data_IF_493752564316
#
_entry.id   IF_493752564316
#
_cell.length_a   1.000
_cell.length_b   1.000
_cell.length_c   1.000
_cell.angle_alpha   90.00
_cell.angle_beta   90.00
_cell.angle_gamma   90.00
#
_symmetry.space_group_name_H-M   'P 1'
#
loop_
_entity.id
_entity.type
_entity.pdbx_description
1 polymer ?
#
# COMPACT_ATOMS: atom_id res chain seq x y z
N UNK A 1 38.88 -19.81 -7.03
CA UNK A 1 38.14 -19.42 -5.57
C UNK A 1 36.54 -19.34 -5.19
N UNK A 2 36.01 -18.13 -5.81
CA UNK A 2 34.69 -17.62 -5.22
C UNK A 2 33.66 -18.78 -5.85
N UNK A 3 33.73 -19.62 -6.76
CA UNK A 3 33.04 -20.47 -7.56
C UNK A 3 33.06 -21.65 -6.70
N UNK A 4 34.30 -22.41 -5.77
CA UNK A 4 34.08 -23.81 -5.01
C UNK A 4 33.62 -23.16 -3.62
N UNK A 5 33.89 -22.00 -3.38
CA UNK A 5 33.03 -21.28 -2.02
C UNK A 5 31.29 -21.68 -1.67
N UNK A 6 30.82 -21.95 -3.21
CA UNK A 6 29.16 -22.21 -3.47
C UNK A 6 29.34 -23.18 -3.68
N UNK A 7 30.28 -24.24 -3.84
CA UNK A 7 29.54 -25.89 -3.89
C UNK A 7 29.04 -26.54 -2.81
N UNK A 8 29.93 -26.31 -1.59
CA UNK A 8 28.67 -26.63 -0.35
C UNK A 8 27.06 -26.24 0.00
N UNK A 9 27.13 -25.54 -0.79
CA UNK A 9 25.55 -25.41 -0.77
C UNK A 9 24.66 -26.23 -1.42
N UNK A 10 25.32 -26.58 -1.92
CA UNK A 10 24.64 -28.04 -3.33
C UNK A 10 24.92 -29.44 -3.13
N UNK A 11 23.99 -30.15 -3.57
CA UNK A 11 24.37 -31.29 -3.61
C UNK A 11 23.85 -31.83 -5.43
N UNK A 12 24.50 -32.42 -6.00
CA UNK A 12 24.14 -32.75 -7.25
C UNK A 12 23.97 -33.70 -7.43
N UNK A 13 23.53 -34.62 -8.02
CA UNK A 13 23.06 -35.99 -8.93
C UNK A 13 22.46 -36.33 -10.37
N UNK A 14 22.49 -36.95 -10.76
CA UNK A 14 22.57 -36.96 -11.99
C UNK A 14 23.56 -37.61 -12.99
N UNK A 15 23.61 -37.79 -14.69
CA UNK A 15 24.43 -38.09 -15.51
C UNK A 15 25.03 -37.48 -15.97
N UNK A 16 26.66 -36.77 -16.10
CA UNK A 16 27.01 -35.87 -17.23
C UNK A 16 28.10 -36.25 -18.00
N UNK A 17 28.34 -35.64 -19.05
CA UNK A 17 29.01 -36.18 -20.36
C UNK A 17 29.55 -34.52 -20.54
N UNK A 18 30.66 -35.07 -21.05
CA UNK A 18 31.18 -33.27 -21.12
C UNK A 18 32.54 -33.42 -21.85
N UNK A 19 32.77 -32.79 -23.40
CA UNK A 19 34.23 -32.17 -23.44
C UNK A 19 34.64 -30.72 -23.33
N UNK A 20 35.90 -31.06 -23.32
CA UNK A 20 36.76 -29.30 -23.51
C UNK A 20 37.70 -29.53 -24.30
N UNK A 21 37.72 -28.36 -25.04
CA UNK A 21 39.04 -28.06 -26.15
C UNK A 21 40.02 -27.19 -25.67
N UNK A 22 41.06 -26.74 -25.95
CA UNK A 22 42.41 -25.93 -25.66
C UNK A 22 42.96 -25.86 -26.40
N UNK A 23 43.18 -24.31 -27.39
CA UNK A 23 43.47 -24.55 -28.24
C UNK A 23 44.49 -22.94 -28.22
N UNK A 24 46.01 -22.85 -28.60
CA UNK A 24 46.39 -21.92 -28.41
C UNK A 24 47.86 -21.79 -27.61
N UNK A 25 48.74 -20.78 -27.16
CA UNK A 25 49.90 -20.93 -26.54
C UNK A 25 49.60 -20.26 -25.10
N UNK A 26 50.11 -20.33 -23.88
CA UNK A 26 49.70 -20.25 -22.78
C UNK A 26 51.30 -19.10 -22.66
N UNK A 27 51.35 -18.47 -22.40
CA UNK A 27 52.21 -16.92 -22.07
C UNK A 27 51.62 -15.93 -21.39
N UNK A 28 52.59 -15.46 -20.81
CA UNK A 28 52.40 -13.68 -19.66
C UNK A 28 51.24 -13.03 -20.47
N UNK A 29 51.22 -13.32 -21.85
CA UNK A 29 50.58 -12.14 -22.88
C UNK A 29 49.30 -12.72 -23.74
N UNK A 30 49.36 -14.51 -23.24
CA UNK A 30 48.53 -15.13 -23.72
C UNK A 30 48.05 -16.23 -23.67
N UNK A 31 46.76 -16.36 -23.36
CA UNK A 31 45.88 -17.30 -23.13
C UNK A 31 45.48 -18.32 -23.92
N UNK A 32 45.32 -19.50 -23.70
CA UNK A 32 44.48 -20.27 -24.83
C UNK A 32 43.30 -20.48 -24.90
N UNK A 33 42.78 -20.07 -26.25
CA UNK A 33 41.33 -20.22 -26.11
C UNK A 33 40.89 -21.72 -25.73
N UNK A 34 39.52 -21.88 -25.18
CA UNK A 34 39.07 -22.88 -24.13
C UNK A 34 37.82 -22.54 -24.69
N UNK A 35 37.03 -23.57 -25.20
CA UNK A 35 35.98 -24.46 -25.30
C UNK A 35 35.34 -25.18 -24.53
N UNK A 36 34.44 -25.67 -24.17
CA UNK A 36 33.33 -26.82 -23.51
C UNK A 36 32.25 -26.79 -23.57
N UNK A 37 31.70 -28.39 -23.28
CA UNK A 37 30.54 -28.47 -23.84
C UNK A 37 30.47 -29.85 -22.62
N UNK A 38 29.07 -29.19 -22.52
CA UNK A 38 28.46 -30.78 -21.10
C UNK A 38 27.03 -30.65 -21.15
N UNK A 39 26.56 -31.84 -20.75
CA UNK A 39 24.96 -31.55 -20.65
C UNK A 39 25.34 -32.70 -19.42
N UNK A 40 23.88 -32.53 -18.74
CA UNK A 40 23.25 -33.13 -17.26
C UNK A 40 21.61 -34.00 -18.07
N UNK A 41 21.97 -35.38 -17.71
CA UNK A 41 20.17 -36.18 -17.55
C UNK A 41 20.01 -36.12 -16.28
N UNK A 42 18.69 -36.46 -16.37
CA UNK A 42 18.15 -36.50 -15.13
C UNK A 42 18.76 -36.30 -13.65
N UNK A 43 19.20 -34.74 -14.06
CA UNK A 43 19.84 -33.96 -12.77
C UNK A 43 19.28 -33.98 -11.74
N UNK A 44 19.87 -34.06 -10.31
CA UNK A 44 18.82 -33.72 -9.26
C UNK A 44 19.61 -32.58 -8.95
N UNK A 45 19.25 -30.79 -7.66
CA UNK A 45 20.34 -30.20 -7.50
C UNK A 45 19.02 -30.35 -6.00
N UNK A 46 19.58 -30.62 -4.77
CA UNK A 46 19.90 -30.22 -3.60
C UNK A 46 20.40 -29.18 -2.73
N UNK A 47 19.62 -28.10 -2.26
CA UNK A 47 19.85 -26.68 -2.25
C UNK A 47 20.01 -27.17 -0.54
N UNK A 48 21.09 -27.62 0.32
CA UNK A 48 21.62 -27.86 1.64
C UNK A 48 20.87 -27.03 2.80
N UNK A 49 20.29 -25.76 1.93
CA UNK A 49 20.44 -24.47 3.65
C UNK A 49 19.01 -24.90 3.72
N UNK A 50 18.25 -25.03 2.63
CA UNK A 50 16.24 -25.04 2.20
C UNK A 50 16.19 -26.53 2.87
N UNK A 51 16.75 -27.76 2.31
CA UNK A 51 16.20 -28.33 1.66
C UNK A 51 15.94 -29.39 0.77
N UNK A 52 15.52 -28.40 -0.13
CA UNK A 52 14.54 -28.18 -1.46
C UNK A 52 15.29 -28.81 -2.21
N UNK A 53 14.83 -29.98 -3.37
CA UNK A 53 15.38 -30.60 -3.85
C UNK A 53 14.50 -30.29 -5.55
N UNK A 54 15.84 -30.39 -6.27
CA UNK A 54 15.29 -30.19 -8.04
C UNK A 54 15.02 -31.19 -8.47
N UNK A 55 14.46 -32.00 -9.18
CA UNK A 55 14.76 -33.29 -9.89
C UNK A 55 14.47 -33.48 -11.45
N UNK A 56 15.25 -34.36 -11.87
CA UNK A 56 14.63 -34.40 -13.81
C UNK A 56 15.43 -32.99 -14.04
N UNK A 57 16.22 -32.39 -14.16
CA UNK A 57 16.69 -31.43 -15.19
C UNK A 57 17.42 -32.32 -16.28
N UNK A 58 17.41 -31.62 -17.06
CA UNK A 58 18.24 -31.89 -18.58
C UNK A 58 18.88 -30.84 -19.11
N UNK A 59 20.04 -30.29 -18.93
CA UNK A 59 20.72 -29.25 -18.86
C UNK A 59 21.93 -28.69 -19.91
N UNK A 60 21.95 -28.19 -21.37
CA UNK A 60 22.60 -28.33 -21.78
C UNK A 60 23.89 -26.96 -21.49
N UNK A 61 24.92 -27.44 -21.59
CA UNK A 61 25.97 -26.37 -21.22
C UNK A 61 27.39 -26.27 -22.33
N UNK A 62 27.06 -24.91 -22.68
CA UNK A 62 28.53 -24.58 -23.57
C UNK A 62 29.41 -23.15 -23.14
N UNK A 63 30.48 -23.37 -22.83
CA UNK A 63 31.08 -22.75 -22.81
C UNK A 63 32.41 -21.81 -23.49
N UNK A 64 32.65 -20.42 -23.98
CA UNK A 64 33.82 -20.56 -24.70
C UNK A 64 34.52 -19.09 -23.75
N UNK A 65 35.88 -19.35 -23.55
CA UNK A 65 36.40 -18.56 -22.92
C UNK A 65 36.54 -17.33 -23.53
N UNK A 66 36.18 -17.01 -25.02
CA UNK A 66 36.33 -15.74 -26.04
C UNK A 66 37.62 -15.94 -26.33
N UNK A 67 38.07 -14.79 -27.67
CA UNK A 67 39.21 -14.60 -28.18
C UNK A 67 39.74 -13.03 -27.68
N UNK A 68 41.15 -13.02 -26.84
CA UNK A 68 41.19 -11.32 -26.98
C UNK A 68 41.94 -10.71 -28.52
N UNK A 69 42.19 -11.81 -28.81
CA UNK A 69 42.77 -11.36 -30.01
C UNK A 69 41.80 -10.43 -31.08
N UNK A 70 40.94 -11.19 -31.12
CA UNK A 70 39.86 -11.19 -31.81
C UNK A 70 38.64 -10.01 -30.97
N UNK A 71 38.96 -9.52 -30.22
CA UNK A 71 37.82 -9.00 -29.48
C UNK A 71 36.42 -9.73 -28.94
N UNK A 72 36.80 -11.03 -29.01
CA UNK A 72 35.36 -12.02 -28.52
C UNK A 72 35.71 -12.14 -27.25
N UNK A 73 34.81 -11.96 -26.14
CA UNK A 73 34.29 -11.99 -24.66
C UNK A 73 34.54 -13.03 -24.83
N UNK A 74 33.88 -13.71 -23.44
CA UNK A 74 33.97 -14.87 -23.09
C UNK A 74 32.09 -15.36 -23.13
N UNK A 75 32.07 -16.72 -23.53
CA UNK A 75 30.29 -16.48 -23.02
C UNK A 75 29.99 -18.10 -22.43
N UNK A 76 29.00 -18.05 -21.92
CA UNK A 76 27.92 -19.41 -21.66
C UNK A 76 27.07 -19.38 -22.08
N UNK A 77 26.57 -20.61 -22.76
CA UNK A 77 24.91 -20.97 -23.26
C UNK A 77 24.57 -22.07 -22.09
N UNK A 78 23.67 -21.41 -21.57
CA UNK A 78 22.60 -22.81 -21.17
C UNK A 78 21.39 -23.04 -21.17
N UNK A 79 21.03 -24.75 -21.77
CA UNK A 79 19.25 -24.59 -22.16
C UNK A 79 18.99 -25.54 -21.53
N UNK A 80 17.58 -25.46 -21.00
CA UNK A 80 17.05 -26.22 -20.48
C UNK A 80 15.89 -26.92 -21.06
N UNK A 81 16.09 -28.17 -21.17
CA UNK A 81 14.81 -29.10 -22.21
C UNK A 81 13.51 -29.90 -21.30
N UNK A 82 12.77 -29.29 -21.35
CA UNK A 82 11.16 -30.39 -20.59
C UNK A 82 12.10 -30.70 -19.18
N UNK A 83 12.59 -29.53 -18.79
CA UNK A 83 12.90 -30.50 -17.40
C UNK A 83 11.63 -30.52 -16.05
N UNK A 84 11.31 -31.81 -15.65
CA UNK A 84 10.28 -31.60 -14.22
C UNK A 84 10.76 -31.06 -12.88
N UNK A 85 10.48 -29.88 -12.67
CA UNK A 85 11.26 -28.98 -11.58
C UNK A 85 9.87 -29.14 -10.90
N UNK A 86 9.73 -29.33 -9.24
CA UNK A 86 9.26 -29.76 -8.41
C UNK A 86 7.20 -30.32 -9.35
N UNK A 87 7.43 -31.37 -10.12
CA UNK A 87 6.07 -31.73 -10.76
C UNK A 87 5.92 -31.02 -11.86
N UNK A 88 6.42 -30.43 -12.33
CA UNK A 88 6.38 -28.69 -12.94
C UNK A 88 7.22 -29.09 -14.19
N UNK A 89 6.83 -28.27 -15.77
CA UNK A 89 7.86 -28.25 -16.62
C UNK A 89 8.50 -26.90 -16.98
N UNK A 90 9.43 -26.65 -16.83
CA UNK A 90 10.23 -25.57 -17.52
C UNK A 90 10.87 -25.83 -18.45
N UNK A 91 11.23 -25.06 -19.53
CA UNK A 91 11.80 -24.84 -20.12
C UNK A 91 12.34 -23.31 -20.39
N UNK A 92 13.84 -23.27 -21.27
CA UNK A 92 14.63 -22.10 -21.01
C UNK A 92 15.99 -22.30 -21.66
N UNK A 93 16.55 -20.91 -21.80
CA UNK A 93 18.23 -20.52 -22.26
C UNK A 93 18.46 -19.47 -21.14
N UNK A 94 19.51 -19.17 -21.42
CA UNK A 94 20.21 -18.26 -21.00
C UNK A 94 22.11 -18.05 -21.70
N UNK A 95 21.76 -17.02 -22.17
CA UNK A 95 22.78 -16.48 -22.69
C UNK A 95 24.07 -15.65 -21.86
N UNK A 96 25.20 -16.00 -21.69
CA UNK A 96 25.96 -14.72 -20.35
C UNK A 96 27.18 -14.32 -21.04
N UNK A 97 27.46 -13.23 -21.47
CA UNK A 97 28.49 -12.82 -22.19
C UNK A 97 29.49 -12.19 -21.07
N UNK A 98 30.22 -12.14 -21.61
CA UNK A 98 31.54 -11.61 -20.68
C UNK A 98 31.32 -11.55 -18.94
N UNK A 99 32.13 -12.88 -19.02
CA UNK A 99 32.20 -13.44 -17.62
C UNK A 99 32.67 -12.44 -16.73
N UNK A 100 33.24 -11.63 -16.73
CA UNK A 100 34.34 -10.83 -15.84
C UNK A 100 33.19 -9.21 -15.61
N UNK A 101 32.45 -9.06 -16.67
CA UNK A 101 31.36 -7.88 -16.01
C UNK A 101 30.14 -8.73 -16.80
N UNK A 102 29.04 -9.55 -16.74
CA UNK A 102 28.20 -10.51 -17.20
C UNK A 102 27.13 -9.31 -17.74
N UNK A 103 27.00 -9.57 -18.68
CA UNK A 103 25.52 -9.77 -19.33
C UNK A 103 24.32 -10.74 -19.80
N UNK A 104 23.16 -10.59 -19.57
CA UNK A 104 22.43 -11.63 -19.88
C UNK A 104 21.30 -11.61 -20.62
N UNK A 105 21.46 -12.28 -21.34
CA UNK A 105 20.01 -12.69 -22.12
C UNK A 105 19.42 -14.02 -21.83
N UNK A 106 18.03 -14.01 -21.34
CA UNK A 106 17.49 -15.47 -20.54
C UNK A 106 16.24 -15.39 -21.04
N UNK A 107 15.69 -16.49 -21.18
CA UNK A 107 14.38 -16.37 -21.81
C UNK A 107 13.96 -18.42 -21.54
N UNK A 108 13.05 -17.70 -20.55
CA UNK A 108 11.84 -19.20 -19.99
C UNK A 108 10.60 -19.11 -20.17
N UNK A 109 9.68 -20.15 -20.10
CA UNK A 109 8.55 -20.79 -20.06
C UNK A 109 8.25 -21.84 -19.25
N UNK A 110 7.40 -22.12 -18.61
CA UNK A 110 6.50 -23.44 -17.76
C UNK A 110 6.37 -22.71 -16.58
N UNK A 111 6.21 -24.19 -16.10
CA UNK A 111 5.60 -23.61 -14.30
C UNK A 111 6.68 -23.55 -13.45
N UNK A 112 6.94 -22.34 -12.15
CA UNK A 112 8.13 -22.38 -11.55
C UNK A 112 7.14 -22.07 -10.09
N UNK A 113 7.35 -23.12 -9.07
CA UNK A 113 6.77 -23.03 -7.60
C UNK A 113 7.62 -21.54 -7.33
N UNK A 114 6.91 -20.72 -6.43
CA UNK A 114 7.26 -19.74 -6.11
C UNK A 114 8.24 -19.80 -4.83
N UNK A 115 8.58 -20.87 -4.42
CA UNK A 115 9.62 -21.24 -3.13
C UNK A 115 10.95 -21.17 -3.79
N UNK A 116 10.91 -21.58 -5.46
CA UNK A 116 12.47 -21.63 -6.21
C UNK A 116 12.96 -20.22 -6.00
N UNK A 117 11.97 -19.06 -6.25
CA UNK A 117 12.52 -17.53 -6.21
C UNK A 117 13.45 -17.33 -4.66
N UNK A 118 13.40 -18.28 -3.91
CA UNK A 118 14.06 -18.02 -2.66
C UNK A 118 15.60 -18.01 -2.75
N UNK A 119 15.70 -19.25 -3.44
CA UNK A 119 17.03 -19.22 -4.18
C UNK A 119 17.68 -17.88 -4.88
N UNK A 120 17.46 -17.03 -5.15
CA UNK A 120 17.72 -15.84 -5.68
C UNK A 120 18.04 -14.66 -4.46
N UNK A 121 17.93 -15.14 -3.25
CA UNK A 121 18.17 -14.04 -2.12
C UNK A 121 17.86 -12.83 -2.06
N UNK A 122 16.82 -12.55 -2.33
CA UNK A 122 16.04 -11.18 -2.62
C UNK A 122 16.14 -10.46 -1.22
N UNK A 123 16.77 -9.63 -0.90
CA UNK A 123 16.98 -9.54 0.96
C UNK A 123 15.12 -8.54 1.03
N UNK A 124 14.55 -9.59 1.78
CA UNK A 124 13.64 -9.42 2.87
C UNK A 124 12.17 -9.81 1.93
N UNK A 125 12.90 -10.64 0.59
CA UNK A 125 11.60 -11.31 -0.03
C UNK A 125 11.38 -13.07 0.29
N UNK A 126 10.37 -13.43 0.90
CA UNK A 126 10.81 -14.81 1.02
C UNK A 126 8.87 -15.40 0.65
N UNK A 127 8.87 -16.28 -0.10
CA UNK A 127 8.02 -16.96 -1.02
C UNK A 127 7.57 -18.48 -0.12
N UNK A 128 6.50 -18.42 0.69
CA UNK A 128 5.57 -19.51 1.36
C UNK A 128 5.10 -20.76 0.57
N UNK A 129 4.70 -20.25 -0.69
CA UNK A 129 3.82 -20.97 -1.12
C UNK A 129 3.04 -20.46 -2.29
N UNK A 130 2.88 -21.31 -3.25
CA UNK A 130 2.48 -20.74 -4.41
C UNK A 130 3.04 -21.02 -6.10
N UNK A 131 2.48 -20.64 -7.44
CA UNK A 131 3.27 -21.08 -7.75
C UNK A 131 3.22 -19.75 -9.41
N UNK A 132 4.15 -20.17 -10.51
CA UNK A 132 4.15 -18.75 -11.29
C UNK A 132 3.63 -19.80 -12.66
N UNK A 133 3.12 -19.70 -13.56
CA UNK A 133 2.85 -20.10 -14.80
C UNK A 133 3.47 -18.93 -15.71
N UNK A 134 4.80 -19.38 -16.60
CA UNK A 134 5.10 -18.44 -17.12
C UNK A 134 4.92 -18.71 -18.33
N UNK A 135 4.14 -17.82 -19.35
CA UNK A 135 3.66 -17.66 -20.59
C UNK A 135 4.80 -17.35 -21.62
N UNK A 136 5.78 -16.26 -21.04
CA UNK A 136 6.78 -15.78 -21.66
C UNK A 136 7.71 -15.26 -20.43
N UNK A 137 9.10 -15.07 -20.94
CA UNK A 137 9.64 -14.58 -20.05
C UNK A 137 10.78 -13.95 -20.45
N UNK A 138 11.48 -13.05 -20.96
CA UNK A 138 12.54 -12.35 -21.76
C UNK A 138 13.32 -11.52 -20.87
N UNK A 139 14.50 -12.02 -20.89
CA UNK A 139 15.43 -10.49 -20.37
C UNK A 139 16.48 -10.43 -20.96
N UNK A 140 16.59 -9.30 -21.69
CA UNK A 140 18.03 -8.98 -22.82
C UNK A 140 18.88 -7.68 -22.23
N UNK A 141 20.10 -7.79 -22.65
CA UNK A 141 21.25 -7.22 -21.98
C UNK A 141 21.15 -6.63 -20.80
N UNK A 142 20.45 -7.66 -19.68
CA UNK A 142 20.82 -7.51 -18.45
C UNK A 142 21.79 -7.33 -17.63
N UNK A 143 22.37 -6.35 -16.57
CA UNK A 143 23.45 -6.47 -16.07
C UNK A 143 23.17 -5.70 -14.36
N UNK A 144 23.59 -7.18 -13.77
CA UNK A 144 23.47 -6.84 -12.50
C UNK A 144 23.89 -5.95 -11.38
N UNK A 145 24.69 -5.81 -12.09
CA UNK A 145 25.48 -4.51 -11.04
C UNK A 145 25.04 -3.04 -11.32
N UNK A 146 23.79 -3.17 -12.39
CA UNK A 146 23.21 -1.86 -12.33
C UNK A 146 21.39 -2.59 -11.85
N UNK A 147 21.18 -3.40 -11.57
CA UNK A 147 20.20 -3.70 -10.70
C UNK A 147 19.75 -3.00 -9.82
N UNK A 148 18.81 -2.39 -10.25
CA UNK A 148 17.70 -1.51 -9.73
C UNK A 148 16.39 -2.08 -10.50
N UNK A 149 15.31 -2.00 -9.42
CA UNK A 149 13.73 -2.34 -10.11
C UNK A 149 13.65 -2.09 -11.40
N UNK A 150 13.75 -0.43 -11.77
CA UNK A 150 13.77 0.30 -13.09
C UNK A 150 14.38 -0.32 -14.10
N UNK A 151 15.39 -1.22 -13.70
CA UNK A 151 16.62 -1.65 -14.63
C UNK A 151 15.48 -2.80 -15.18
N UNK A 152 15.08 -3.52 -14.59
CA UNK A 152 14.66 -4.94 -14.92
C UNK A 152 13.08 -4.87 -15.69
N UNK A 153 12.38 -4.03 -15.11
CA UNK A 153 11.45 -3.40 -15.88
C UNK A 153 11.61 -2.97 -17.14
N UNK A 154 12.75 -2.12 -18.07
CA UNK A 154 12.73 -1.70 -18.46
C UNK A 154 13.60 -2.87 -19.57
N UNK A 155 14.48 -3.89 -19.58
CA UNK A 155 15.00 -4.73 -20.02
C UNK A 155 14.24 -6.19 -20.02
N UNK A 156 13.10 -6.54 -19.19
CA UNK A 156 12.34 -7.78 -19.09
C UNK A 156 11.10 -7.63 -19.95
N UNK A 157 10.70 -8.52 -20.80
CA UNK A 157 9.46 -8.75 -21.02
C UNK A 157 8.73 -9.92 -20.44
N UNK A 158 7.80 -10.19 -19.67
CA UNK A 158 7.17 -10.79 -19.11
C UNK A 158 5.84 -11.40 -18.84
N UNK A 159 5.38 -12.23 -19.13
CA UNK A 159 3.80 -12.75 -19.04
C UNK A 159 3.85 -13.60 -18.06
N UNK A 160 3.33 -13.55 -17.00
CA UNK A 160 2.83 -14.55 -16.05
C UNK A 160 1.59 -14.63 -15.84
N UNK A 161 1.28 -15.92 -15.23
CA UNK A 161 -0.10 -16.01 -13.76
C UNK A 161 0.40 -16.58 -13.08
N UNK A 162 0.34 -16.03 -11.47
CA UNK A 162 0.50 -16.40 -10.46
C UNK A 162 -0.79 -17.34 -9.46
N UNK A 163 -0.39 -18.37 -8.88
CA UNK A 163 -1.51 -19.17 -8.12
C UNK A 163 -0.73 -19.36 -6.87
N UNK A 164 -2.09 -19.14 -6.11
CA UNK A 164 -2.05 -19.58 -4.63
C UNK A 164 -0.92 -18.82 -3.95
N UNK A 165 -0.56 -17.54 -4.33
CA UNK A 165 0.91 -17.02 -3.70
C UNK A 165 0.92 -16.80 -2.65
N UNK A 166 1.50 -17.05 -1.75
CA UNK A 166 1.84 -16.43 -0.24
C UNK A 166 2.91 -16.47 -0.07
N UNK A 167 3.58 -14.70 0.35
CA UNK A 167 4.92 -14.07 0.38
C UNK A 167 4.82 -13.37 1.65
N UNK A 168 6.56 -13.02 1.86
CA UNK A 168 6.57 -12.07 2.75
C UNK A 168 7.42 -11.11 2.18
N UNK A 169 7.55 -10.01 2.37
CA UNK A 169 8.36 -8.64 2.04
C UNK A 169 8.62 -8.06 3.33
N UNK A 170 9.84 -8.05 3.97
CA UNK A 170 10.25 -7.76 5.22
C UNK A 170 9.26 -8.60 6.38
N UNK A 171 8.56 -7.27 7.04
CA UNK A 171 7.07 -7.68 8.00
C UNK A 171 5.96 -7.79 7.25
N UNK A 172 5.88 -7.43 6.26
CA UNK A 172 4.34 -7.81 5.64
C UNK A 172 3.75 -8.73 4.48
N UNK A 173 2.93 -9.77 4.92
CA UNK A 173 2.11 -10.53 4.61
C UNK A 173 1.85 -10.25 3.40
N UNK A 174 1.78 -11.16 2.31
CA UNK A 174 1.18 -10.99 1.46
C UNK A 174 0.39 -12.42 0.74
N UNK A 175 -0.56 -12.23 0.17
CA UNK A 175 -1.63 -13.13 -0.50
C UNK A 175 -2.15 -12.74 -1.71
N UNK A 176 -1.95 -13.72 -3.04
CA UNK A 176 -2.16 -13.61 -4.06
C UNK A 176 -2.99 -14.98 -4.46
N UNK A 177 -4.05 -15.12 -4.14
CA UNK A 177 -4.76 -16.09 -5.01
C UNK A 177 -4.65 -16.99 -6.15
N UNK A 178 -4.83 -15.71 -7.12
CA UNK A 178 -4.96 -15.95 -8.38
C UNK A 178 -4.82 -14.53 -9.13
N UNK A 179 -4.18 -14.14 -10.44
CA UNK A 179 -3.79 -13.19 -11.26
C UNK A 179 -2.90 -13.33 -12.32
N UNK A 180 -3.28 -12.18 -13.35
CA UNK A 180 -2.00 -12.34 -14.28
C UNK A 180 -1.35 -10.92 -14.22
N UNK A 181 -0.10 -10.84 -14.57
CA UNK A 181 1.16 -9.54 -14.86
C UNK A 181 1.55 -9.98 -16.02
N UNK A 182 2.05 -8.32 -16.97
CA UNK A 182 2.14 -8.83 -18.30
C UNK A 182 3.05 -7.73 -18.18
N UNK A 183 4.60 -7.96 -18.56
CA UNK A 183 5.70 -6.39 -18.72
C UNK A 183 5.74 -6.27 -19.88
N UNK A 184 5.92 -5.56 -20.85
CA UNK A 184 6.27 -5.50 -21.51
C UNK A 184 6.67 -3.43 -21.71
N UNK A 185 7.57 -3.33 -22.86
CA UNK A 185 8.04 -1.94 -23.03
C UNK A 185 8.45 -1.07 -21.34
N UNK A 186 8.42 -1.58 -20.33
CA UNK A 186 8.47 -0.89 -19.08
C UNK A 186 7.16 -0.90 -18.72
N UNK A 187 6.07 -0.80 -19.15
CA UNK A 187 5.01 -0.98 -18.52
C UNK A 187 4.55 -2.16 -17.89
N UNK A 188 4.49 -2.52 -16.64
CA UNK A 188 3.47 -3.56 -15.95
C UNK A 188 1.89 -3.52 -15.70
N UNK A 189 1.06 -4.11 -16.36
CA UNK A 189 -0.18 -4.27 -16.15
C UNK A 189 -0.23 -5.37 -15.11
N UNK A 190 -0.98 -5.16 -14.34
CA UNK A 190 -1.73 -6.18 -13.40
C UNK A 190 -3.09 -6.40 -13.53
N UNK A 191 -3.91 -7.89 -13.43
CA UNK A 191 -5.11 -7.97 -13.54
C UNK A 191 -5.01 -8.76 -12.74
N UNK A 192 -5.01 -8.86 -11.02
CA UNK A 192 -5.52 -9.78 -10.21
C UNK A 192 -7.15 -9.79 -9.34
N UNK A 193 -7.47 -11.20 -9.01
CA UNK A 193 -8.77 -11.13 -8.80
C UNK A 193 -8.99 -10.80 -6.99
N UNK A 194 -8.07 -10.85 -6.47
CA UNK A 194 -7.95 -10.75 -4.71
C UNK A 194 -6.45 -10.13 -4.78
N UNK A 195 -5.80 -9.45 -3.98
CA UNK A 195 -4.68 -9.41 -3.45
C UNK A 195 -4.82 -8.52 -2.13
N UNK A 196 -3.77 -9.61 -1.41
CA UNK A 196 -4.00 -9.03 0.13
C UNK A 196 -2.87 -8.84 0.95
N UNK A 197 -2.51 -7.34 1.34
CA UNK A 197 -1.59 -6.65 2.41
C UNK A 197 -1.80 -7.33 3.71
N UNK A 198 -1.37 -7.48 4.65
CA UNK A 198 -1.50 -7.87 6.04
C UNK A 198 -3.05 -8.44 6.30
N UNK A 199 -3.61 -7.24 6.55
CA UNK A 199 -5.00 -7.23 6.80
C UNK A 199 -6.07 -6.53 5.40
N UNK A 200 -5.40 -5.92 5.09
CA UNK A 200 -6.10 -4.93 3.56
C UNK A 200 -6.34 -6.23 2.44
N UNK A 201 -7.45 -6.27 2.01
CA UNK A 201 -7.81 -7.13 0.81
C UNK A 201 -8.62 -6.03 0.21
N UNK A 202 -8.27 -6.57 -1.14
CA UNK A 202 -8.21 -5.17 -2.45
C UNK A 202 -8.71 -6.46 -3.37
N UNK A 203 -10.28 -6.54 -3.67
CA UNK A 203 -10.16 -7.14 -4.83
C UNK A 203 -10.52 -6.84 -5.99
N UNK A 204 -10.65 -7.88 -7.37
CA UNK A 204 -10.32 -6.81 -9.08
C UNK A 204 -9.17 -5.63 -9.37
N UNK A 205 -8.17 -6.33 -8.28
CA UNK A 205 -7.19 -5.13 -8.65
C UNK A 205 -6.63 -4.68 -9.79
N UNK A 206 -6.57 -3.76 -10.52
CA UNK A 206 -6.48 -3.71 -12.38
C UNK A 206 -5.39 -2.30 -11.98
N UNK A 207 -4.69 -2.56 -12.86
CA UNK A 207 -3.76 -1.42 -13.62
C UNK A 207 -2.69 -1.40 -14.12
N UNK A 208 -1.61 -0.65 -13.99
CA UNK A 208 -0.33 -0.37 -14.50
C UNK A 208 0.39 0.65 -13.71
N UNK A 209 1.71 0.11 -14.06
CA UNK A 209 2.77 0.26 -13.44
C UNK A 209 3.69 1.21 -14.84
N UNK A 210 5.02 1.98 -14.90
CA UNK A 210 5.42 2.50 -15.64
C UNK A 210 6.75 2.76 -14.73
N UNK A 211 8.06 2.67 -15.58
CA UNK A 211 9.21 3.19 -14.97
C UNK A 211 10.10 4.07 -15.96
N UNK A 212 10.33 5.05 -15.04
CA UNK A 212 11.54 5.88 -16.03
C UNK A 212 12.60 6.38 -14.86
N UNK A 213 12.94 6.08 -15.17
CA UNK A 213 15.23 6.16 -14.11
C UNK A 213 14.27 5.58 -12.75
N UNK A 214 14.31 6.77 -12.41
CA UNK A 214 14.33 7.15 -10.71
C UNK A 214 12.84 6.87 -10.37
N UNK A 215 11.56 6.61 -11.11
CA UNK A 215 10.53 7.25 -10.70
C UNK A 215 9.62 5.74 -11.44
N UNK A 216 8.36 5.38 -10.52
CA UNK A 216 7.42 4.66 -11.00
C UNK A 216 6.30 5.40 -10.44
N UNK A 217 5.68 5.43 -12.45
CA UNK A 217 3.76 6.06 -12.41
C UNK A 217 2.99 5.09 -11.77
N UNK A 218 1.97 5.46 -11.68
CA UNK A 218 1.23 3.73 -11.52
C UNK A 218 -0.05 4.34 -11.47
N UNK A 219 -1.22 3.81 -12.23
CA UNK A 219 -2.58 3.72 -11.93
C UNK A 219 -3.07 2.70 -11.46
N UNK A 220 -3.82 2.29 -10.48
CA UNK A 220 -4.49 1.40 -9.87
C UNK A 220 -6.03 1.27 -9.26
N UNK A 221 -6.80 0.74 -9.49
CA UNK A 221 -8.53 0.24 -9.24
C UNK A 221 -8.02 -1.23 -8.93
N UNK A 222 -9.41 -1.18 -7.83
CA UNK A 222 -10.04 -2.13 -7.23
C UNK A 222 -11.23 -1.86 -6.08
N UNK A 223 -11.38 -2.65 -5.40
CA UNK A 223 -12.68 -2.85 -4.49
C UNK A 223 -11.75 -3.20 -2.98
N UNK A 224 -12.02 -2.52 -2.39
CA UNK A 224 -11.32 -2.33 -0.85
C UNK A 224 -12.39 -1.96 0.22
N UNK A 225 -12.72 -2.57 1.06
CA UNK A 225 -13.99 -3.10 2.09
C UNK A 225 -15.33 -2.27 1.39
N UNK A 226 -15.54 -2.99 1.04
CA UNK A 226 -17.20 -2.78 -0.19
C UNK A 226 -16.87 -1.49 -1.01
N UNK A 227 -15.88 -1.01 -0.78
CA UNK A 227 -15.79 0.51 -1.65
C UNK A 227 -14.84 0.15 -2.74
N UNK A 228 -15.05 1.43 -3.66
CA UNK A 228 -14.77 1.17 -5.14
C UNK A 228 -13.44 2.38 -4.83
N UNK A 229 -12.33 1.76 -5.16
CA UNK A 229 -10.88 2.38 -5.01
C UNK A 229 -10.11 3.16 -6.20
N UNK A 230 -9.75 4.27 -6.64
CA UNK A 230 -9.16 4.70 -7.58
C UNK A 230 -8.26 5.35 -7.18
N UNK A 231 -6.92 4.97 -7.78
CA UNK A 231 -5.64 5.78 -7.66
C UNK A 231 -4.48 6.08 -8.51
N UNK A 232 -4.15 7.45 -8.71
CA UNK A 232 -2.50 7.13 -9.60
C UNK A 232 -1.73 7.99 -8.56
N UNK A 233 -0.62 7.60 -8.81
CA UNK A 233 0.70 8.84 -8.34
C UNK A 233 1.85 8.31 -8.91
N UNK A 234 2.71 8.44 -8.18
CA UNK A 234 4.33 8.29 -8.93
C UNK A 234 4.84 7.84 -7.35
N UNK A 235 6.06 7.21 -7.60
CA UNK A 235 7.13 6.83 -6.42
C UNK A 235 8.41 7.31 -6.82
N UNK A 236 8.83 8.35 -6.51
CA UNK A 236 10.65 8.83 -6.57
C UNK A 236 11.00 8.30 -5.77
N UNK A 237 12.09 8.60 -6.40
CA UNK A 237 13.63 8.40 -5.38
C UNK A 237 13.69 7.00 -5.10
N UNK A 238 13.64 5.88 -5.38
CA UNK A 238 13.80 4.48 -5.02
C UNK A 238 14.79 3.74 -4.76
N UNK A 239 15.78 4.65 -5.09
CA UNK A 239 17.47 3.83 -4.82
C UNK A 239 17.97 4.45 -3.46
N UNK A 240 17.03 5.76 -3.07
CA UNK A 240 17.12 6.31 -1.51
C UNK A 240 16.17 6.18 -0.63
N UNK A 241 15.72 7.39 -0.72
CA UNK A 241 14.54 7.40 0.01
C UNK A 241 13.01 7.93 -0.73
N UNK A 242 12.28 6.66 -0.78
CA UNK A 242 11.55 6.79 -1.77
C UNK A 242 10.13 7.81 -1.16
N UNK A 243 9.36 8.62 -2.30
CA UNK A 243 8.14 9.07 -1.59
C UNK A 243 7.29 8.79 -2.50
N UNK A 244 6.48 8.43 -2.10
CA UNK A 244 4.66 8.02 -3.03
C UNK A 244 4.03 9.24 -2.85
N UNK A 245 3.73 10.03 -3.83
CA UNK A 245 3.19 10.75 -4.38
C UNK A 245 1.63 10.42 -4.91
N UNK A 246 0.00 10.58 -4.32
CA UNK A 246 -0.87 9.71 -5.00
C UNK A 246 -2.04 10.93 -4.84
N UNK A 247 -3.04 10.47 -5.54
CA UNK A 247 -4.14 10.98 -5.48
C UNK A 247 -5.10 9.43 -5.71
N UNK A 248 -6.41 9.81 -4.83
CA UNK A 248 -7.50 9.02 -4.68
C UNK A 248 -8.75 9.28 -4.72
N UNK A 249 -9.56 8.96 -5.08
CA UNK A 249 -10.69 8.49 -5.12
C UNK A 249 -11.41 6.95 -4.57
N UNK A 250 -12.34 7.65 -3.91
CA UNK A 250 -12.95 6.36 -2.96
C UNK A 250 -14.23 6.27 -2.72
N UNK A 251 -15.14 5.54 -2.89
CA UNK A 251 -16.42 5.45 -3.31
C UNK A 251 -16.82 4.57 -2.73
N UNK A 252 -17.67 5.08 -1.58
CA UNK A 252 -18.59 3.79 -0.66
C UNK A 252 -17.96 2.74 -0.25
N UNK A 253 -16.39 3.40 0.65
CA UNK A 253 -16.04 2.60 1.56
C UNK A 253 -16.64 2.31 2.85
N UNK A 254 -16.26 1.36 3.71
CA UNK A 254 -17.17 0.40 4.82
C UNK A 254 -16.24 0.59 6.31
N UNK A 255 -16.05 2.18 6.80
CA UNK A 255 -15.58 2.95 7.69
C UNK A 255 -15.25 1.80 8.51
N UNK A 256 -16.10 1.50 9.23
CA UNK A 256 -15.55 -0.01 10.30
C UNK A 256 -14.27 -1.08 9.76
N UNK A 257 -14.60 -1.51 8.29
CA UNK A 257 -13.75 -2.25 7.82
C UNK A 257 -12.14 -1.50 7.35
N UNK A 258 -12.62 -0.27 6.81
CA UNK A 258 -11.31 0.11 6.78
C UNK A 258 -10.34 0.24 8.28
N UNK A 259 -10.96 0.69 8.98
CA UNK A 259 -10.35 0.92 10.32
C UNK A 259 -9.67 -0.02 10.65
N UNK A 260 -10.54 -1.52 10.56
CA UNK A 260 -10.31 -2.40 11.55
C UNK A 260 -9.00 -3.16 10.29
N UNK A 261 -8.75 -2.79 8.98
CA UNK A 261 -8.04 -3.10 8.10
C UNK A 261 -6.50 -3.01 7.88
N UNK A 262 -6.48 -1.44 8.59
CA UNK A 262 -5.47 -0.53 8.76
C UNK A 262 -5.57 -0.70 10.20
N UNK A 263 -5.41 -1.12 10.92
CA UNK A 263 -5.43 -1.31 12.56
C UNK A 263 -5.33 -0.14 13.49
N UNK A 264 -6.69 0.42 12.87
CA UNK A 264 -7.17 1.78 13.29
C UNK A 264 -5.97 2.97 12.70
N UNK A 265 -4.99 2.73 12.22
CA UNK A 265 -4.04 3.64 12.06
C UNK A 265 -3.14 4.07 13.01
N UNK A 266 -2.60 3.01 14.07
CA UNK A 266 -2.07 3.14 15.46
C UNK A 266 -2.66 4.37 15.97
N UNK A 267 -4.41 4.91 15.79
CA UNK A 267 -4.45 5.80 16.60
C UNK A 267 -5.75 5.49 17.78
N UNK A 268 -6.35 5.70 18.48
CA UNK A 268 -7.44 5.13 19.77
C UNK A 268 -8.34 6.04 19.96
N UNK A 269 -8.36 7.21 19.33
CA UNK A 269 -9.64 7.90 19.27
C UNK A 269 -10.85 7.94 18.27
N UNK A 270 -10.49 7.44 17.26
CA UNK A 270 -11.59 6.68 16.75
C UNK A 270 -11.10 5.21 15.94
N UNK A 271 -11.94 4.34 16.44
CA UNK A 271 -11.45 2.83 15.99
C UNK A 271 -12.70 2.10 15.58
N UNK A 272 -12.33 1.12 14.97
CA UNK A 272 -13.02 0.21 14.37
C UNK A 272 -14.58 -0.14 15.36
N UNK A 273 -14.09 0.10 16.59
CA UNK A 273 -15.31 -0.35 17.45
C UNK A 273 -16.26 0.88 17.70
N UNK A 274 -15.98 2.24 17.25
CA UNK A 274 -16.42 3.63 17.48
C UNK A 274 -17.14 4.35 16.07
N UNK A 275 -16.22 3.93 15.16
CA UNK A 275 -17.30 4.60 14.07
C UNK A 275 -17.57 3.19 12.60
N UNK A 276 -18.81 3.57 12.71
CA UNK A 276 -19.33 2.81 11.45
C UNK A 276 -20.01 3.80 10.31
N UNK A 277 -20.20 3.12 9.37
CA UNK A 277 -21.05 4.41 8.15
C UNK A 277 -20.21 3.99 6.00
N UNK A 278 -20.53 4.15 5.68
CA UNK A 278 -20.37 4.41 4.21
C UNK A 278 -19.19 5.74 3.93
N UNK A 279 -18.34 5.76 3.70
CA UNK A 279 -17.84 6.89 3.19
C UNK A 279 -16.94 7.13 1.92
N UNK A 280 -17.08 8.47 0.95
CA UNK A 280 -16.90 8.75 -0.15
C UNK A 280 -15.44 9.84 0.57
N UNK A 281 -14.29 9.28 0.07
CA UNK A 281 -13.29 10.10 0.06
C UNK A 281 -12.42 10.56 -1.09
N UNK A 282 -11.88 12.14 -1.09
CA UNK A 282 -11.07 12.43 -2.41
C UNK A 282 -9.51 12.35 -1.48
N UNK A 283 -8.60 11.87 -2.13
CA UNK A 283 -7.74 12.97 -1.14
C UNK A 283 -5.88 12.70 -2.22
N UNK A 284 -5.61 13.38 -1.70
CA UNK A 284 -3.92 13.47 -2.17
C UNK A 284 -3.18 13.27 -0.84
N UNK A 285 -2.25 12.25 -1.24
CA UNK A 285 -1.08 12.07 -0.18
C UNK A 285 0.42 12.43 -0.51
N UNK A 286 1.14 12.63 0.27
CA UNK A 286 2.64 12.44 -0.07
C UNK A 286 3.17 11.61 0.96
N UNK A 287 3.55 10.90 0.56
CA UNK A 287 4.13 9.32 2.08
C UNK A 287 5.97 9.14 1.82
N UNK A 288 6.37 9.75 2.15
CA UNK A 288 7.86 9.32 2.35
C UNK A 288 8.18 8.10 3.04
N UNK A 289 9.34 7.33 2.80
CA UNK A 289 9.85 6.49 3.41
C UNK A 289 11.50 6.31 3.87
N UNK A 290 11.81 5.28 4.15
CA UNK A 290 13.36 5.12 4.87
C UNK A 290 13.99 4.30 3.86
N UNK A 291 14.98 3.77 4.08
CA UNK A 291 15.59 3.08 2.67
C UNK A 291 15.09 1.53 3.32
N UNK A 292 14.43 1.21 4.42
CA UNK A 292 13.23 -0.20 4.15
C UNK A 292 12.30 0.27 4.30
N UNK A 293 11.83 0.93 3.30
CA UNK A 293 10.22 1.07 3.33
C UNK A 293 9.47 1.26 4.21
N UNK A 294 10.20 1.50 5.05
CA UNK A 294 9.12 1.74 6.27
C UNK A 294 8.71 3.41 6.06
N UNK A 295 6.99 3.74 6.34
CA UNK A 295 6.78 5.10 6.58
C UNK A 295 7.37 5.27 7.74
N UNK A 296 7.37 6.97 7.12
CA UNK A 296 8.02 7.41 7.54
C UNK A 296 6.70 8.96 8.48
N UNK A 297 6.09 8.24 9.35
CA UNK A 297 4.23 8.84 9.34
C UNK A 297 4.50 10.53 10.00
N UNK A 298 5.72 10.83 10.96
CA UNK A 298 5.74 12.56 11.15
C UNK A 298 5.81 13.21 10.27
N UNK A 299 6.22 12.84 8.78
CA UNK A 299 6.15 13.36 7.34
C UNK A 299 5.39 12.87 6.49
N UNK A 300 4.41 12.00 6.77
CA UNK A 300 3.49 11.81 5.74
C UNK A 300 2.38 13.50 6.05
N UNK A 301 2.41 13.53 4.31
CA UNK A 301 1.46 14.66 4.23
C UNK A 301 -0.44 14.43 3.35
N UNK A 302 -1.14 14.65 4.01
CA UNK A 302 -2.67 14.34 3.24
C UNK A 302 -3.32 15.56 3.00
N UNK A 303 -4.09 15.90 2.17
CA UNK A 303 -5.08 16.83 1.83
C UNK A 303 -6.29 15.98 1.67
N UNK A 304 -7.57 16.00 1.94
CA UNK A 304 -8.35 15.35 2.00
C UNK A 304 -9.66 15.46 2.08
N UNK A 305 -10.85 15.53 1.19
CA UNK A 305 -12.30 15.57 1.34
C UNK A 305 -13.12 13.96 1.39
N UNK A 306 -13.83 14.25 2.83
CA UNK A 306 -14.82 13.15 3.18
C UNK A 306 -16.00 13.35 3.59
N UNK A 307 -17.06 12.52 3.07
CA UNK A 307 -18.49 12.35 2.68
C UNK A 307 -18.84 11.19 3.42
N UNK A 308 -19.12 11.16 4.61
CA UNK A 308 -19.82 9.80 5.37
C UNK A 308 -20.91 9.87 5.54
N UNK A 309 -21.89 9.05 5.17
CA UNK A 309 -23.15 8.69 5.36
C UNK A 309 -23.37 7.46 6.14
N UNK A 310 -24.77 7.52 6.88
CA UNK A 310 -25.51 6.20 7.91
C UNK A 310 -24.31 6.32 8.58
N UNK A 311 -24.12 7.30 9.21
CA UNK A 311 -22.81 6.87 10.08
C UNK A 311 -23.30 6.88 11.83
N UNK A 312 -22.53 6.21 12.49
CA UNK A 312 -22.93 5.88 13.73
C UNK A 312 -21.44 5.90 14.50
N UNK A 313 -21.69 6.96 15.52
CA UNK A 313 -20.77 7.29 16.56
C UNK A 313 -20.78 6.22 17.85
N UNK A 314 -20.29 4.93 18.34
CA UNK A 314 -20.16 4.29 19.28
C UNK A 314 -19.65 4.49 20.73
N UNK A 315 -19.84 4.63 21.95
CA UNK A 315 -19.16 4.51 23.35
C UNK A 315 -17.57 5.44 23.10
N UNK A 316 -17.99 6.67 22.64
CA UNK A 316 -16.87 7.64 22.71
C UNK A 316 -16.53 8.41 23.66
N UNK A 317 -15.47 7.51 25.02
CA UNK A 317 -14.98 7.75 26.34
C UNK A 317 -15.06 9.62 26.12
N UNK A 318 -14.59 10.28 25.26
CA UNK A 318 -14.54 11.70 25.19
C UNK A 318 -15.70 12.50 24.99
N UNK A 319 -16.89 11.70 25.10
CA UNK A 319 -18.19 12.50 24.76
C UNK A 319 -19.00 12.14 26.40
N UNK A 320 -18.79 11.20 26.66
CA UNK A 320 -19.60 10.46 27.83
C UNK A 320 -19.25 12.19 28.96
N UNK A 321 -18.30 12.80 28.90
CA UNK A 321 -17.90 13.53 30.02
C UNK A 321 -19.20 14.68 29.76
N UNK A 322 -19.59 14.47 28.51
CA UNK A 322 -20.84 15.42 28.04
C UNK A 322 -22.11 15.41 29.45
N UNK A 323 -22.00 13.78 29.69
CA UNK A 323 -23.26 12.98 30.56
C UNK A 323 -23.49 14.31 31.30
N UNK A 324 -23.17 15.24 31.77
CA UNK A 324 -23.75 16.29 32.73
C UNK A 324 -24.54 17.31 32.17
N UNK A 325 -24.64 17.01 31.23
CA UNK A 325 -25.19 17.61 29.97
C UNK A 325 -26.60 17.04 29.37
N UNK A 326 -26.36 15.91 28.57
CA UNK A 326 -26.91 15.08 27.62
C UNK A 326 -27.06 13.98 28.38
N UNK A 327 -28.18 13.13 27.85
CA UNK A 327 -28.65 11.58 28.29
C UNK A 327 -27.70 11.14 27.89
N UNK A 328 -26.83 10.37 29.30
CA UNK A 328 -25.55 9.43 28.79
C UNK A 328 -25.75 8.25 27.88
N UNK A 329 -26.79 7.59 27.53
CA UNK A 329 -27.55 6.81 26.90
C UNK A 329 -27.33 7.54 25.27
N UNK A 330 -28.10 8.55 25.47
CA UNK A 330 -27.71 9.68 24.11
C UNK A 330 -26.16 9.83 23.13
N UNK A 331 -25.34 9.86 23.82
CA UNK A 331 -23.91 9.52 24.09
C UNK A 331 -23.02 8.79 23.46
N UNK A 332 -23.72 7.59 24.06
CA UNK A 332 -23.22 6.11 24.09
C UNK A 332 -23.82 5.97 22.02
N UNK A 333 -24.68 6.02 21.92
CA UNK A 333 -25.14 6.06 20.47
C UNK A 333 -25.63 6.91 19.38
N UNK A 334 -24.14 7.68 19.02
CA UNK A 334 -24.97 8.84 18.17
C UNK A 334 -24.96 8.54 16.80
N UNK A 335 -26.55 8.70 16.02
CA UNK A 335 -26.19 8.25 14.60
C UNK A 335 -26.64 10.15 13.89
N UNK A 336 -25.73 9.81 12.81
CA UNK A 336 -26.12 11.32 11.78
C UNK A 336 -26.01 10.43 10.60
N UNK A 337 -27.08 11.21 9.34
CA UNK A 337 -26.89 11.06 8.24
C UNK A 337 -25.64 11.00 7.59
N UNK A 338 -25.58 12.11 7.94
CA UNK A 338 -23.96 12.63 7.04
C UNK A 338 -23.37 13.45 7.90
N UNK A 339 -22.08 13.56 7.40
CA UNK A 339 -20.63 13.78 8.10
C UNK A 339 -19.93 14.24 6.90
N UNK A 340 -19.87 15.77 6.37
CA UNK A 340 -18.76 16.27 5.12
C UNK A 340 -17.53 16.97 6.00
N UNK A 341 -16.77 16.73 5.52
CA UNK A 341 -15.18 17.93 6.04
C UNK A 341 -14.26 17.94 5.05
N UNK A 342 -13.26 18.54 5.33
CA UNK A 342 -12.16 18.53 4.82
C UNK A 342 -10.58 17.88 6.09
N UNK A 343 -10.24 17.40 5.78
CA UNK A 343 -9.07 17.23 6.55
C UNK A 343 -7.36 17.37 5.95
N UNK A 344 -6.62 17.70 6.85
CA UNK A 344 -5.08 18.00 6.57
C UNK A 344 -4.36 17.46 7.43
N UNK A 345 -3.62 16.39 6.92
CA UNK A 345 -2.58 15.89 7.94
C UNK A 345 -1.24 16.32 7.19
N UNK A 346 -0.67 16.98 8.27
CA UNK A 346 1.10 17.11 7.72
C UNK A 346 1.44 17.24 9.69
N UNK A 347 2.89 17.15 9.51
CA UNK A 347 4.02 17.25 10.39
C UNK A 347 3.83 16.28 12.09
N UNK A 348 2.70 15.09 11.33
CA UNK A 348 2.58 14.29 12.52
C UNK A 348 1.06 14.83 13.25
N UNK A 349 0.33 15.36 12.59
CA UNK A 349 -0.70 16.45 13.01
C UNK A 349 -2.13 16.05 12.04
N UNK A 350 -3.10 15.86 12.40
CA UNK A 350 -4.42 15.82 11.77
C UNK A 350 -5.11 16.96 12.20
N UNK A 351 -5.56 17.80 11.11
CA UNK A 351 -6.27 19.23 11.66
C UNK A 351 -7.91 18.34 10.91
N UNK A 352 -8.88 18.90 11.68
CA UNK A 352 -10.12 19.07 11.28
C UNK A 352 -10.84 20.94 11.10
N UNK A 353 -11.19 21.19 10.20
CA UNK A 353 -11.64 22.48 10.01
C UNK A 353 -13.27 21.86 10.59
N UNK A 354 -13.19 23.67 10.89
CA UNK A 354 -15.09 23.20 11.74
C UNK A 354 -15.99 22.62 10.56
N UNK A 355 -16.62 22.01 11.21
CA UNK A 355 -18.04 21.26 10.77
C UNK A 355 -19.17 21.13 11.27
N UNK A 356 -20.20 21.10 10.79
CA UNK A 356 -21.74 20.78 11.71
C UNK A 356 -21.90 19.44 11.52
N UNK A 357 -22.60 18.89 13.13
CA UNK A 357 -22.57 17.65 13.21
C UNK A 357 -24.44 17.85 13.38
N UNK A 358 -25.20 16.87 12.40
CA UNK A 358 -26.66 17.09 12.90
C UNK A 358 -26.69 15.29 13.21
N UNK A 359 -26.89 15.45 14.44
CA UNK A 359 -27.25 14.09 15.03
C UNK A 359 -28.18 13.31 16.14
N UNK A 360 -28.69 12.22 16.19
CA UNK A 360 -29.91 11.93 17.08
C UNK A 360 -29.75 12.29 18.08
N UNK A 361 -28.57 12.69 18.95
CA UNK A 361 -28.25 12.95 20.31
C UNK A 361 -28.08 14.83 20.30
N UNK A 362 -27.68 15.20 19.76
CA UNK A 362 -27.46 16.93 20.02
C UNK A 362 -27.21 17.18 18.39
N UNK A 363 -27.71 18.54 18.18
CA UNK A 363 -26.11 19.20 16.96
C UNK A 363 -25.50 20.07 17.54
N UNK A 364 -23.92 19.71 17.04
CA UNK A 364 -22.98 20.07 17.41
C UNK A 364 -21.85 20.84 16.08
N UNK A 365 -21.55 21.75 16.18
CA UNK A 365 -19.74 22.39 15.57
C UNK A 365 -18.98 21.94 16.39
N UNK A 366 -17.93 21.84 15.21
CA UNK A 366 -16.67 21.01 15.88
C UNK A 366 -15.40 21.55 14.84
N UNK A 367 -14.15 21.56 15.52
CA UNK A 367 -13.24 22.12 15.07
C UNK A 367 -11.84 22.07 16.11
N UNK A 368 -10.68 21.00 15.23
CA UNK A 368 -9.75 20.90 16.15
C UNK A 368 -8.59 20.19 15.44
N UNK A 369 -7.56 19.74 16.29
CA UNK A 369 -6.60 18.99 16.17
C UNK A 369 -6.00 17.72 16.67
N UNK A 370 -5.49 16.83 16.63
CA UNK A 370 -4.95 15.83 17.19
C UNK A 370 -3.73 15.37 16.57
N UNK A 371 -2.58 15.01 17.47
CA UNK A 371 -1.06 14.53 17.14
C UNK A 371 -1.15 12.90 17.39
N UNK A 372 -0.16 12.30 16.50
CA UNK A 372 -0.13 10.86 16.35
C UNK A 372 0.28 10.63 17.98
N UNK A 373 0.93 11.48 18.46
CA UNK A 373 1.64 11.16 19.67
C UNK A 373 0.61 11.54 20.83
N UNK A 374 -0.84 11.64 20.09
CA UNK A 374 -1.89 11.56 21.23
C UNK A 374 -2.61 12.71 21.74
N UNK A 375 -2.17 13.81 21.62
CA UNK A 375 -2.27 15.09 22.67
C UNK A 375 -3.53 15.33 21.12
N UNK A 376 -4.44 16.27 21.74
CA UNK A 376 -6.04 16.83 21.78
C UNK A 376 -5.88 18.10 22.03
N UNK A 377 -6.66 19.12 20.55
CA UNK A 377 -7.38 20.28 20.96
C UNK A 377 -8.59 20.57 19.74
N UNK A 378 -9.49 20.59 20.97
CA UNK A 378 -11.17 20.47 20.30
C UNK A 378 -11.63 21.50 20.76
N UNK A 379 -12.76 22.51 19.50
CA UNK A 379 -13.31 23.59 20.62
C UNK A 379 -14.75 22.91 19.64
N UNK A 380 -15.81 23.20 20.68
CA UNK A 380 -17.11 22.72 20.51
C UNK A 380 -18.49 23.54 20.85
N UNK A 381 -19.05 23.51 20.36
CA UNK A 381 -19.96 24.61 20.43
C UNK A 381 -21.76 23.59 20.15
N UNK A 382 -22.35 23.28 21.44
CA UNK A 382 -23.72 22.68 21.65
C UNK A 382 -24.53 23.32 21.52
N UNK A 383 -25.86 23.00 20.98
CA UNK A 383 -27.00 23.53 21.46
C UNK A 383 -27.55 23.51 22.95
N UNK A 384 -27.80 24.47 23.35
CA UNK A 384 -28.60 23.61 24.72
C UNK A 384 -29.92 24.00 24.84
N UNK A 385 -30.25 24.53 24.39
CA UNK A 385 -32.10 23.49 24.07
C UNK A 385 -32.11 22.60 23.55
N UNK A 386 -31.65 22.30 22.84
CA UNK A 386 -31.69 20.46 22.65
C UNK A 386 -31.26 19.36 23.67
N UNK A 387 -29.95 20.19 24.50
CA UNK A 387 -29.72 19.64 25.54
C UNK A 387 -31.04 19.40 26.55
N UNK A 388 -31.25 20.49 27.16
CA UNK A 388 -32.53 20.72 27.63
C UNK A 388 -33.67 20.15 27.78
N UNK A 389 -34.45 19.78 26.12
CA UNK A 389 -35.03 18.77 25.50
C UNK A 389 -35.01 17.46 26.08
N UNK A 390 -33.68 17.24 25.61
CA UNK A 390 -33.52 15.54 25.95
C UNK A 390 -33.75 15.05 27.63
N UNK A 391 -33.05 15.90 28.53
CA UNK A 391 -33.18 15.57 29.48
C UNK A 391 -34.53 15.43 30.75
N UNK A 392 -35.72 16.33 29.59
CA UNK A 392 -36.80 16.23 30.09
C UNK A 392 -37.59 14.85 29.79
N UNK A 393 -37.54 14.52 28.13
CA UNK A 393 -38.11 13.23 27.91
C UNK A 393 -37.41 11.73 28.83
N UNK A 394 -38.68 11.47 29.36
CA UNK A 394 -38.22 9.88 30.03
C UNK A 394 -38.69 8.87 29.54
N UNK A 395 -39.20 8.61 28.48
CA UNK A 395 -39.81 7.62 27.82
C UNK A 395 -39.53 7.48 26.23
N UNK A 396 -39.57 5.95 25.22
CA UNK A 396 -39.60 5.61 24.42
C UNK A 396 -40.02 6.29 23.12
N UNK A 397 -39.17 7.15 22.62
CA UNK A 397 -39.36 7.99 21.63
C UNK A 397 -38.46 7.74 20.50
N UNK A 398 -38.74 7.19 19.45
CA UNK A 398 -38.01 6.35 18.16
C UNK A 398 -36.88 7.87 17.96
N UNK A 399 -35.81 7.25 17.86
CA UNK A 399 -34.43 8.30 17.42
C UNK A 399 -34.63 8.76 16.30
N UNK A 400 -35.83 9.69 15.95
CA UNK A 400 -35.75 10.74 15.02
C UNK A 400 -34.36 11.89 15.32
N UNK A 401 -33.77 11.96 13.89
CA UNK A 401 -32.95 13.62 13.98
C UNK A 401 -33.45 14.44 14.49
N UNK A 402 -32.79 15.04 15.77
CA UNK A 402 -33.29 16.19 16.07
C UNK A 402 -33.55 17.26 15.09
N UNK A 403 -34.44 18.59 14.73
CA UNK A 403 -34.52 19.45 14.21
C UNK A 403 -33.53 20.45 14.32
N UNK A 404 -33.05 21.00 13.74
CA UNK A 404 -31.63 22.48 14.34
C UNK A 404 -33.36 23.64 14.39
N UNK A 405 -33.06 24.22 15.52
CA UNK A 405 -34.15 25.15 15.85
C UNK A 405 -33.69 26.35 16.01
N UNK A 406 -34.75 27.56 15.27
CA UNK A 406 -33.99 28.70 15.79
C UNK A 406 -34.49 29.30 17.03
N UNK A 407 -35.43 28.61 17.58
CA UNK A 407 -35.63 29.65 19.09
C UNK A 407 -34.73 29.76 20.12
N UNK A 408 -34.26 31.04 20.57
CA UNK A 408 -33.66 31.81 21.22
C UNK A 408 -32.98 31.22 22.65
N UNK A 409 -32.09 29.98 22.08
CA UNK A 409 -31.24 29.34 23.13
C UNK A 409 -30.11 29.43 23.26
N UNK A 410 -29.49 29.18 23.91
CA UNK A 410 -28.09 29.28 25.35
C UNK A 410 -27.29 28.39 24.32
N UNK A 411 -26.40 28.94 23.71
CA UNK A 411 -25.04 27.96 23.04
C UNK A 411 -24.22 27.27 24.15
N UNK A 412 -23.26 26.81 24.60
CA UNK A 412 -22.61 26.07 25.29
C UNK A 412 -21.49 25.78 24.35
N UNK A 413 -19.82 26.59 24.89
CA UNK A 413 -18.87 26.54 24.43
C UNK A 413 -18.25 25.87 24.95
N UNK A 414 -17.17 24.73 24.63
CA UNK A 414 -15.95 23.97 24.95
C UNK A 414 -14.61 23.71 24.34
N UNK A 415 -13.63 23.91 24.97
CA UNK A 415 -12.42 23.57 24.61
C UNK A 415 -12.17 22.37 25.72
N UNK A 416 -11.51 21.26 24.53
CA UNK A 416 -11.43 20.36 25.07
C UNK A 416 -9.49 20.06 24.70
N UNK A 417 -9.21 19.82 25.96
CA UNK A 417 -7.38 19.88 25.72
C UNK A 417 -6.92 18.79 26.51
N UNK A 418 -5.86 18.41 26.43
CA UNK A 418 -5.12 17.42 27.02
C UNK A 418 -4.25 15.98 25.96
N UNK A 419 -4.79 14.96 26.44
CA UNK A 419 -4.24 13.64 25.70
C UNK A 419 -5.60 12.70 25.50
N UNK A 420 -5.51 12.06 24.70
CA UNK A 420 -6.68 10.94 24.55
C UNK A 420 -7.29 10.15 25.21
N UNK A 421 -6.29 9.66 26.70
CA UNK A 421 -6.44 9.29 27.74
C UNK A 421 -6.51 10.30 28.68
N UNK A 422 -6.19 11.55 28.92
CA UNK A 422 -6.83 12.58 29.66
C UNK A 422 -7.14 13.45 29.26
N UNK A 423 -8.71 14.06 28.96
CA UNK A 423 -9.21 15.01 28.57
C UNK A 423 -9.05 16.09 29.33
N UNK A 424 -9.27 17.35 28.99
CA UNK A 424 -9.90 18.45 30.46
C UNK A 424 -10.65 19.00 29.66
N UNK A 425 -11.77 19.58 30.20
CA UNK A 425 -13.16 20.37 29.28
C UNK A 425 -13.03 22.04 30.24
N UNK A 426 -12.97 22.66 29.34
CA UNK A 426 -13.05 24.07 29.73
C UNK A 426 -14.07 24.73 28.90
N UNK A 427 -14.98 25.35 29.77
CA UNK A 427 -16.01 26.24 28.92
C UNK A 427 -15.99 27.89 28.92
N UNK A 428 -15.29 28.06 27.50
CA UNK A 428 -15.03 29.26 27.40
C UNK A 428 -14.82 29.26 25.70
N UNK A 429 -15.91 30.54 25.29
CA UNK A 429 -16.61 30.79 24.74
C UNK A 429 -15.93 31.63 23.55
N UNK A 430 -14.88 32.59 23.94
CA UNK A 430 -13.75 33.28 23.13
C UNK A 430 -12.89 32.52 22.48
N UNK A 431 -12.10 31.43 23.00
CA UNK A 431 -11.24 30.49 22.54
C UNK A 431 -12.27 29.21 21.31
N UNK A 432 -13.26 28.78 21.63
CA UNK A 432 -14.22 28.25 20.56
C UNK A 432 -14.55 28.85 19.63
N UNK A 433 -15.06 30.54 19.86
CA UNK A 433 -15.03 31.28 18.29
C UNK A 433 -14.11 31.49 17.43
N UNK A 434 -12.80 32.40 18.43
CA UNK A 434 -11.36 32.54 18.05
C UNK A 434 -10.96 30.79 16.60
N UNK A 435 -10.73 29.73 17.34
CA UNK A 435 -10.81 28.22 17.13
C UNK A 435 -11.60 28.14 15.99
N UNK A 436 -12.69 28.32 15.65
CA UNK A 436 -13.12 27.98 14.22
C UNK A 436 -12.93 28.91 13.95
N UNK A 437 -13.05 30.38 13.56
CA UNK A 437 -12.45 31.57 12.37
C UNK A 437 -11.11 30.87 11.78
N UNK A 438 -10.01 30.45 13.01
CA UNK A 438 -8.93 30.20 12.55
C UNK A 438 -8.93 28.74 11.49
N UNK A 439 -9.85 28.00 11.92
CA UNK A 439 -10.42 26.39 11.29
C UNK A 439 -10.95 26.85 9.69
N UNK A 440 -11.83 28.41 9.34
CA UNK A 440 -12.71 28.78 8.21
C UNK A 440 -11.44 28.89 7.73
N UNK A 441 -10.35 29.58 7.47
CA UNK A 441 -9.00 29.67 6.20
C UNK A 441 -8.74 28.49 6.06
N UNK A 442 -8.56 27.45 6.57
CA UNK A 442 -8.30 26.24 6.49
C UNK A 442 -8.76 25.08 5.61
N UNK A 443 -10.22 25.55 6.00
CA UNK A 443 -11.45 24.91 5.63
C UNK A 443 -11.28 25.78 3.85
N UNK A 444 -11.41 26.90 3.51
CA UNK A 444 -11.52 27.22 2.35
C UNK A 444 -10.06 27.44 1.24
N UNK A 445 -8.73 26.89 2.30
CA UNK A 445 -8.14 26.54 1.67
C UNK A 445 -7.98 25.18 1.18
N UNK A 446 -8.42 24.16 1.57
CA UNK A 446 -8.37 22.47 1.15
C UNK A 446 -9.62 22.04 -0.09
N UNK A 447 -10.73 23.18 0.34
CA UNK A 447 -11.66 23.31 -0.13
C UNK A 447 -11.24 23.79 -2.07
N UNK A 448 -10.71 24.82 -1.78
CA UNK A 448 -10.15 25.64 -3.48
C UNK A 448 -9.03 24.59 -3.89
N UNK A 449 -7.93 23.97 -3.22
CA UNK A 449 -7.10 22.75 -3.84
C UNK A 449 -8.21 21.89 -3.99
N UNK A 450 -8.83 21.30 -3.40
CA UNK A 450 -9.48 19.97 -3.46
C UNK A 450 -10.25 19.93 -4.88
N UNK A 451 -11.15 20.96 -4.85
CA UNK A 451 -12.62 21.26 -6.57
C UNK A 451 -11.44 21.52 -7.51
N UNK A 452 -10.57 22.46 -7.32
CA UNK A 452 -9.79 22.50 -8.53
C UNK A 452 -8.98 20.71 -8.70
N UNK A 453 -8.44 20.17 -8.47
CA UNK A 453 -7.72 18.80 -8.34
C UNK A 453 -9.10 17.90 -8.51
N UNK A 454 -9.95 17.80 -8.07
CA UNK A 454 -11.45 16.58 -8.23
C UNK A 454 -12.14 17.15 -8.70
N UNK A 455 -12.49 18.39 -8.85
CA UNK A 455 -13.96 19.09 -9.70
C UNK A 455 -15.11 18.12 -8.21
N UNK A 456 -14.34 18.30 -6.84
CA UNK A 456 -15.54 17.47 -6.25
C UNK A 456 -15.51 19.00 -4.73
N UNK A 457 -16.81 19.37 -4.94
CA UNK A 457 -16.99 20.23 -3.20
C UNK A 457 -17.56 20.17 -2.51
N UNK A 458 -17.01 20.05 -1.44
CA UNK A 458 -17.82 19.77 0.30
C UNK A 458 -18.86 21.00 0.90
N UNK A 459 -20.29 20.68 0.59
CA UNK A 459 -20.87 21.62 1.22
C UNK A 459 -21.12 21.94 2.45
N UNK A 460 -20.81 22.81 2.94
CA UNK A 460 -20.79 23.13 4.60
C UNK A 460 -21.56 23.88 5.21
N UNK A 461 -21.63 24.30 6.40
CA UNK A 461 -22.44 24.81 7.40
C UNK A 461 -22.01 25.87 8.36
N UNK A 462 -21.64 27.36 7.97
CA UNK A 462 -21.28 27.98 9.10
C UNK A 462 -21.28 27.72 10.55
N UNK A 463 -20.57 27.84 11.14
CA UNK A 463 -21.03 27.81 12.52
C UNK A 463 -21.99 28.66 13.48
N UNK A 464 -22.67 29.54 12.62
CA UNK A 464 -23.60 30.31 12.88
C UNK A 464 -24.61 30.26 12.56
N UNK A 465 -25.11 29.73 11.38
CA UNK A 465 -26.00 29.73 10.35
C UNK A 465 -26.72 28.09 10.32
N UNK A 466 -26.36 27.36 11.22
CA UNK A 466 -26.83 26.14 11.52
C UNK A 466 -28.17 25.81 12.12
N UNK A 467 -28.64 27.22 12.96
CA UNK A 467 -29.74 27.55 13.30
C UNK A 467 -31.42 27.62 12.03
N UNK A 468 -30.34 28.08 10.98
CA UNK A 468 -31.60 28.22 9.74
C UNK A 468 -31.45 27.18 9.08
N UNK A 469 -31.31 25.91 9.63
CA UNK A 469 -30.65 24.91 7.92
C UNK A 469 -32.16 24.41 7.89
N UNK A 470 -32.66 24.50 6.57
CA UNK A 470 -33.78 23.43 5.66
C UNK A 470 -33.56 22.30 5.88
N UNK A 471 -34.65 21.52 6.36
CA UNK A 471 -34.36 19.80 6.78
C UNK A 471 -33.91 19.39 5.31
N UNK A 472 -32.75 18.98 5.96
CA UNK A 472 -31.80 17.73 4.29
C UNK A 472 -33.24 16.45 4.00
N UNK A 473 -33.89 17.02 2.96
CA UNK A 473 -34.39 15.71 2.22
C UNK A 473 -33.66 14.37 1.64
#
# INVERSE_FOLDING_TARGET
EKLLKTWNEYSLSGESEGEAKIEGRSSSNDSPQITAKGTLKNGGVVFVKNNEEIKGLSIEVQYNSGNPKAKQKSAVDISFKKSAVFGSSLEGRAHIQNLDNPVYDVSLNGSLPASLLNLASVSGLHFEKGAFDIDHFELNDFRPESSSMSSFLQHGTITFKASDLIFTYQENKMVLPDGSIDLSDGKLNVDLDQFTWNKATVDDLKGSIVSHDNQLDFTLDGTLCEGKVETKGSVTGMNQRPVSNATWKVTGIEMKQLLESFSNFDQTFITSDNLKGKANIWAESSIPFDEKWNMITDKVMVKSAIDIRDGQLKEMKTLEDFGTYVHLDDLRDIRFNQLRNYMKIENGTVYLPVMFIQSSALNMSISGEHTFDQKILYYIKLNAGQVAATKLKKNDVKRDFKKASKSGWINMYFVLNGTTSNVKYQQERSYVISGFEASTDLKESLRNYLVEKFGYDVYWIEPNEWEDIPEYQ
#
